data_IF_680865587030
#
_entry.id   IF_680865587030
#
_cell.length_a   1.000
_cell.length_b   1.000
_cell.length_c   1.000
_cell.angle_alpha   90.00
_cell.angle_beta   90.00
_cell.angle_gamma   90.00
#
_symmetry.space_group_name_H-M   'P 1'
#
loop_
_entity.id
_entity.type
_entity.pdbx_description
1 polymer ?
#
# COMPACT_ATOMS: atom_id res chain seq x y z
N UNK A 1 12.05 23.90 -36.29
CA UNK A 1 11.45 24.59 -35.62
C UNK A 1 12.65 25.39 -34.40
N UNK A 2 13.48 26.52 -34.65
CA UNK A 2 14.50 26.57 -33.54
C UNK A 2 13.60 27.41 -33.04
N UNK A 3 13.27 27.17 -31.44
CA UNK A 3 13.08 28.00 -30.35
C UNK A 3 13.56 29.24 -29.98
N UNK A 4 14.86 29.25 -30.08
CA UNK A 4 15.51 30.66 -29.25
C UNK A 4 15.91 31.46 -30.80
N UNK A 5 15.43 31.82 -31.82
CA UNK A 5 15.25 32.90 -33.00
C UNK A 5 13.48 33.13 -32.51
N UNK A 6 12.52 32.50 -31.99
CA UNK A 6 11.49 32.78 -32.23
C UNK A 6 11.63 33.47 -30.99
N UNK A 7 11.89 33.11 -29.85
CA UNK A 7 11.63 33.72 -28.58
C UNK A 7 12.19 35.24 -28.30
N UNK A 8 13.24 35.35 -29.63
CA UNK A 8 14.01 36.92 -29.61
C UNK A 8 13.60 37.61 -30.33
N UNK A 9 12.46 37.50 -31.39
CA UNK A 9 11.90 38.15 -31.80
C UNK A 9 10.51 38.70 -31.54
N UNK A 10 9.96 37.41 -30.97
CA UNK A 10 8.27 37.53 -30.01
C UNK A 10 8.57 37.63 -29.08
N UNK A 11 9.32 37.76 -28.02
CA UNK A 11 8.74 38.11 -27.00
C UNK A 11 8.63 36.23 -25.78
N UNK A 12 8.34 35.90 -24.64
CA UNK A 12 7.85 35.18 -23.93
C UNK A 12 6.80 33.92 -24.73
N UNK A 13 7.20 32.86 -25.27
CA UNK A 13 6.43 31.78 -26.13
C UNK A 13 4.97 31.71 -24.96
N UNK A 14 4.73 31.97 -23.95
CA UNK A 14 3.82 31.38 -23.31
C UNK A 14 1.88 32.39 -23.62
N UNK A 15 2.61 33.37 -23.95
CA UNK A 15 1.26 34.30 -24.19
C UNK A 15 1.26 34.04 -25.61
N UNK A 16 1.65 33.40 -26.59
CA UNK A 16 1.45 32.93 -28.48
C UNK A 16 1.09 31.89 -28.62
N UNK A 17 1.04 30.80 -27.37
CA UNK A 17 0.51 29.80 -27.53
C UNK A 17 -0.89 29.60 -27.30
N UNK A 18 -1.69 29.35 -28.35
CA UNK A 18 -3.22 28.63 -27.71
C UNK A 18 -3.56 28.13 -26.90
N UNK A 19 -2.50 27.12 -26.28
CA UNK A 19 -2.20 26.16 -25.43
C UNK A 19 -2.83 26.30 -23.96
N UNK A 20 -2.38 27.23 -23.25
CA UNK A 20 -3.25 27.44 -21.84
C UNK A 20 -4.93 28.03 -22.21
N UNK A 21 -5.04 28.83 -23.17
CA UNK A 21 -6.44 28.94 -23.65
C UNK A 21 -7.09 27.53 -23.87
N UNK A 22 -6.84 26.68 -24.54
CA UNK A 22 -7.41 26.06 -25.19
C UNK A 22 -7.67 24.73 -24.23
N UNK A 23 -6.51 24.80 -22.88
CA UNK A 23 -6.15 23.72 -21.87
C UNK A 23 -7.77 24.57 -20.94
N UNK A 24 -8.04 25.65 -20.76
CA UNK A 24 -9.05 26.35 -19.90
C UNK A 24 -10.16 26.07 -20.78
N UNK A 25 -10.72 26.24 -22.10
CA UNK A 25 -11.49 25.88 -22.41
C UNK A 25 -12.35 24.35 -22.55
N UNK A 26 -11.54 23.58 -22.44
CA UNK A 26 -11.31 22.36 -21.90
C UNK A 26 -12.31 22.40 -20.80
N UNK A 27 -11.70 22.91 -20.09
CA UNK A 27 -12.56 22.55 -18.43
C UNK A 27 -13.56 23.21 -18.59
N UNK A 28 -13.64 24.25 -19.43
CA UNK A 28 -14.97 25.07 -19.33
C UNK A 28 -16.50 24.39 -20.50
N UNK A 29 -15.79 23.48 -21.22
CA UNK A 29 -16.74 22.60 -22.35
C UNK A 29 -17.25 21.33 -21.30
N UNK A 30 -16.48 20.91 -20.17
CA UNK A 30 -17.15 20.10 -19.38
C UNK A 30 -18.13 20.23 -18.39
N UNK A 31 -18.23 22.11 -18.39
CA UNK A 31 -19.15 22.80 -17.65
C UNK A 31 -20.62 22.46 -18.49
N UNK A 32 -20.46 22.91 -19.40
CA UNK A 32 -21.73 22.86 -20.06
C UNK A 32 -22.47 21.68 -20.54
N UNK A 33 -23.92 21.42 -19.37
CA UNK A 33 -24.62 20.14 -19.32
C UNK A 33 -25.94 20.15 -20.02
N UNK A 34 -26.01 21.52 -20.78
CA UNK A 34 -26.54 22.04 -21.58
C UNK A 34 -26.62 22.74 -22.63
N UNK A 35 -26.62 22.60 -23.47
CA UNK A 35 -26.31 23.13 -25.12
C UNK A 35 -26.86 24.12 -25.70
N UNK A 36 -28.18 24.23 -24.99
CA UNK A 36 -29.45 24.93 -25.56
C UNK A 36 -29.17 26.56 -24.11
N UNK A 37 -28.34 26.15 -23.37
CA UNK A 37 -27.72 27.31 -22.63
C UNK A 37 -26.37 27.38 -21.91
N UNK A 38 -25.43 27.42 -22.61
CA UNK A 38 -24.08 27.14 -22.61
C UNK A 38 -23.57 27.73 -21.30
N UNK A 39 -23.44 29.02 -21.01
CA UNK A 39 -23.35 30.59 -20.80
C UNK A 39 -23.70 30.32 -19.21
N UNK A 40 -25.31 29.87 -19.12
CA UNK A 40 -26.23 30.24 -18.13
C UNK A 40 -24.79 28.45 -17.30
N UNK A 41 -24.53 27.09 -18.18
CA UNK A 41 -24.15 26.04 -17.28
C UNK A 41 -22.72 26.68 -16.91
N UNK A 42 -22.19 27.18 -17.26
CA UNK A 42 -20.67 27.84 -17.02
C UNK A 42 -20.77 28.76 -15.86
N UNK A 43 -21.73 29.29 -15.79
CA UNK A 43 -21.96 29.97 -15.20
C UNK A 43 -21.98 29.76 -13.66
N UNK A 44 -23.15 28.80 -13.84
CA UNK A 44 -23.62 28.16 -12.31
C UNK A 44 -22.46 27.17 -12.17
N UNK A 45 -21.64 26.30 -12.91
CA UNK A 45 -20.52 25.10 -12.47
C UNK A 45 -19.23 25.91 -12.02
N UNK A 46 -19.01 27.29 -12.74
CA UNK A 46 -17.87 28.14 -12.08
C UNK A 46 -18.28 29.00 -10.98
N UNK A 47 -19.21 29.50 -10.20
CA UNK A 47 -19.91 29.65 -9.12
C UNK A 47 -20.26 28.18 -8.00
N UNK A 48 -20.61 27.34 -8.11
CA UNK A 48 -20.17 26.30 -7.24
C UNK A 48 -18.37 25.89 -7.05
N UNK A 49 -17.69 25.77 -7.78
CA UNK A 49 -16.50 25.55 -7.82
C UNK A 49 -15.99 26.54 -6.83
N UNK A 50 -16.09 27.95 -7.11
CA UNK A 50 -15.47 28.92 -6.23
C UNK A 50 -16.21 28.72 -5.11
N UNK A 51 -17.37 28.69 -4.77
CA UNK A 51 -18.07 28.43 -3.34
C UNK A 51 -17.63 27.50 -2.83
N UNK A 52 -17.40 26.09 -2.87
CA UNK A 52 -16.57 25.22 -2.91
C UNK A 52 -15.29 25.49 -2.42
N UNK A 53 -14.56 26.37 -3.40
CA UNK A 53 -12.92 26.82 -2.98
C UNK A 53 -13.32 27.29 -1.81
N UNK A 54 -13.57 28.67 -1.86
CA UNK A 54 -13.69 29.47 -0.64
C UNK A 54 -14.14 28.99 0.48
N UNK A 55 -15.33 28.25 0.74
CA UNK A 55 -15.29 27.09 1.45
C UNK A 55 -14.50 26.51 2.18
N UNK A 56 -13.82 25.62 1.57
CA UNK A 56 -12.77 25.11 1.85
C UNK A 56 -11.48 25.53 2.11
N UNK A 57 -11.13 27.12 2.24
CA UNK A 57 -10.19 27.82 2.20
C UNK A 57 -10.77 28.08 3.39
N UNK A 58 -11.66 29.19 3.75
CA UNK A 58 -12.89 29.26 5.09
C UNK A 58 -12.44 28.53 6.01
N UNK A 59 -13.01 27.45 5.26
CA UNK A 59 -13.06 26.14 6.69
C UNK A 59 -11.66 25.58 6.88
N UNK A 60 -10.56 25.89 6.35
CA UNK A 60 -9.41 25.14 6.13
C UNK A 60 -8.55 24.73 7.72
N UNK A 61 -9.16 25.39 8.71
CA UNK A 61 -8.96 25.39 10.49
C UNK A 61 -10.28 24.44 11.14
N UNK A 62 -11.34 24.16 10.34
CA UNK A 62 -12.31 23.53 10.80
C UNK A 62 -12.47 21.88 10.66
N UNK A 63 -13.16 21.27 11.94
CA UNK A 63 -13.03 20.22 12.00
C UNK A 63 -14.40 19.23 10.75
N UNK A 64 -13.94 18.50 9.91
CA UNK A 64 -14.76 18.09 8.99
C UNK A 64 -16.00 16.98 9.69
N UNK A 65 -17.39 17.49 9.25
CA UNK A 65 -18.37 16.90 10.01
C UNK A 65 -18.47 15.36 9.93
N UNK A 66 -18.58 15.04 10.85
CA UNK A 66 -18.90 13.18 10.54
C UNK A 66 -17.81 12.55 10.60
N UNK A 67 -16.50 13.51 10.38
CA UNK A 67 -15.21 12.53 10.43
C UNK A 67 -14.38 12.94 11.56
N UNK A 68 -14.46 11.54 13.19
CA UNK A 68 -13.89 11.45 13.58
C UNK A 68 -12.59 12.54 14.12
N UNK A 69 -12.42 13.35 15.40
CA UNK A 69 -11.46 14.02 15.30
C UNK A 69 -10.30 12.38 15.45
N UNK A 70 -8.76 12.41 14.92
CA UNK A 70 -7.95 11.79 15.70
C UNK A 70 -7.69 12.38 16.63
N UNK A 71 -8.14 11.82 17.92
CA UNK A 71 -7.78 12.46 18.98
C UNK A 71 -6.17 12.06 19.33
N UNK A 72 -4.75 12.63 19.27
CA UNK A 72 -4.15 12.74 19.05
C UNK A 72 -3.56 11.45 20.59
N UNK A 73 -4.27 10.36 20.49
CA UNK A 73 -3.37 9.34 21.45
C UNK A 73 -2.34 9.20 20.68
N UNK A 74 -1.16 9.12 20.66
CA UNK A 74 0.23 8.10 20.49
C UNK A 74 -0.12 7.13 19.74
N UNK A 75 -1.16 6.79 18.85
CA UNK A 75 -1.45 5.51 18.32
C UNK A 75 -0.64 5.13 17.49
N UNK A 76 0.33 4.88 17.16
CA UNK A 76 1.65 4.23 16.65
C UNK A 76 1.02 2.71 16.98
N UNK A 77 0.01 2.18 17.74
CA UNK A 77 -0.30 0.56 17.75
C UNK A 77 -1.60 0.82 17.89
N UNK A 78 -2.02 -0.75 17.41
CA UNK A 78 -3.41 -0.88 17.05
C UNK A 78 -3.97 -1.18 18.09
N UNK A 79 -5.14 -0.50 18.82
CA UNK A 79 -5.68 -0.59 20.04
C UNK A 79 -7.33 -1.52 19.70
N UNK A 80 -7.41 -2.48 20.32
CA UNK A 80 -8.83 -3.35 20.61
C UNK A 80 -9.73 -2.51 21.37
N UNK A 81 -10.96 -2.61 20.69
CA UNK A 81 -12.11 -2.29 21.18
C UNK A 81 -12.91 -2.75 21.60
N UNK A 82 -13.03 -4.36 21.88
CA UNK A 82 -13.66 -5.13 22.80
C UNK A 82 -12.53 -6.51 22.90
N UNK A 83 -13.30 -7.18 23.57
CA UNK A 83 -12.43 -8.30 24.46
C UNK A 83 -12.17 -9.21 22.84
N UNK A 84 -11.08 -9.77 23.10
CA UNK A 84 -10.63 -10.60 21.78
C UNK A 84 -10.94 -12.06 21.80
N UNK A 85 -11.05 -12.30 21.20
CA UNK A 85 -11.25 -14.08 21.05
C UNK A 85 -9.92 -14.87 20.42
N UNK A 86 -9.46 -15.98 21.04
CA UNK A 86 -8.72 -16.80 20.50
C UNK A 86 -8.80 -17.71 19.54
N UNK A 87 -8.33 -17.70 18.39
CA UNK A 87 -8.48 -18.57 17.22
C UNK A 87 -7.23 -19.12 16.53
N UNK A 88 -7.30 -20.41 16.26
CA UNK A 88 -5.83 -20.82 15.20
C UNK A 88 -6.28 -20.33 13.47
N UNK A 89 -4.41 -19.41 13.11
CA UNK A 89 -4.81 -19.35 12.13
C UNK A 89 -4.54 -20.45 10.98
N UNK A 90 -4.82 -21.02 9.85
CA UNK A 90 -4.44 -21.74 8.93
C UNK A 90 -3.31 -21.66 8.61
N UNK A 91 -2.41 -22.71 8.27
CA UNK A 91 -1.08 -22.71 8.55
C UNK A 91 -0.47 -21.82 6.64
N UNK A 92 -1.16 -21.66 5.84
CA UNK A 92 -1.10 -20.59 4.43
C UNK A 92 -1.19 -19.09 4.92
N UNK A 93 -1.58 -18.63 5.29
CA UNK A 93 -2.14 -17.29 6.17
C UNK A 93 -0.80 -17.17 7.05
N UNK A 94 -0.72 -18.21 8.16
CA UNK A 94 0.45 -17.88 9.01
C UNK A 94 1.88 -17.89 8.34
N UNK A 95 2.13 -18.86 7.61
CA UNK A 95 3.24 -19.05 6.67
C UNK A 95 3.38 -17.42 5.81
N UNK A 96 2.31 -17.11 5.35
CA UNK A 96 2.67 -15.47 4.44
C UNK A 96 2.87 -14.73 5.81
N UNK A 97 2.16 -14.31 6.80
CA UNK A 97 2.71 -13.61 7.97
C UNK A 97 3.95 -13.64 8.33
N UNK A 98 4.69 -14.79 8.49
CA UNK A 98 5.68 -15.25 9.59
C UNK A 98 6.74 -14.54 8.38
N UNK A 99 6.62 -15.21 6.75
CA UNK A 99 7.76 -14.86 5.48
C UNK A 99 7.42 -13.16 5.80
N UNK A 100 6.65 -12.55 5.50
CA UNK A 100 6.63 -10.93 5.77
C UNK A 100 7.24 -10.17 6.78
N UNK A 101 7.76 -10.84 7.72
CA UNK A 101 8.23 -9.97 8.95
C UNK A 101 9.64 -10.79 8.76
N UNK A 102 9.86 -11.89 8.33
CA UNK A 102 11.50 -12.20 7.84
C UNK A 102 11.94 -11.67 6.69
N UNK A 103 11.31 -11.28 5.90
CA UNK A 103 11.85 -10.83 4.55
C UNK A 103 11.91 -8.83 4.95
N UNK A 104 11.06 -8.67 5.93
CA UNK A 104 11.45 -7.17 6.32
C UNK A 104 12.35 -7.02 7.78
N UNK A 105 12.97 -8.17 8.06
CA UNK A 105 13.89 -8.16 8.95
C UNK A 105 15.27 -7.84 8.64
N UNK A 106 16.08 -6.85 8.90
CA UNK A 106 17.48 -6.71 8.47
C UNK A 106 18.44 -7.89 8.90
N UNK A 107 18.06 -8.44 10.20
CA UNK A 107 19.02 -9.70 10.78
C UNK A 107 18.79 -10.94 9.96
N UNK A 108 17.99 -11.18 9.00
CA UNK A 108 17.34 -12.26 8.23
C UNK A 108 17.91 -11.83 6.60
N UNK A 109 17.96 -10.53 6.11
CA UNK A 109 19.08 -10.63 5.13
C UNK A 109 19.93 -11.56 4.56
N UNK A 110 20.98 -11.27 5.28
CA UNK A 110 22.11 -12.50 4.62
C UNK A 110 21.29 -13.72 4.47
N UNK A 111 20.78 -14.02 6.01
CA UNK A 111 20.31 -15.63 5.35
C UNK A 111 19.42 -15.65 4.43
N UNK A 112 18.63 -15.00 3.71
CA UNK A 112 17.90 -14.96 2.89
C UNK A 112 18.64 -14.93 1.32
N UNK A 113 19.68 -14.19 1.15
CA UNK A 113 20.45 -14.58 -0.03
C UNK A 113 21.47 -15.97 0.11
N UNK A 114 21.64 -16.36 1.58
CA UNK A 114 22.31 -18.13 1.76
C UNK A 114 21.80 -18.89 1.19
N UNK A 115 20.03 -18.33 1.45
CA UNK A 115 19.13 -19.38 1.13
C UNK A 115 18.73 -19.24 -0.07
N UNK A 116 19.11 -18.01 -1.00
CA UNK A 116 18.09 -18.13 -2.96
C UNK A 116 19.98 -18.93 -3.36
N UNK A 117 20.94 -18.46 -2.81
CA UNK A 117 22.22 -19.16 -3.91
C UNK A 117 22.09 -20.57 -3.19
N UNK A 118 21.69 -21.14 -1.95
CA UNK A 118 21.67 -22.88 -1.97
C UNK A 118 21.07 -23.20 -2.91
N UNK A 119 19.32 -22.28 -3.33
CA UNK A 119 18.00 -22.79 -4.10
C UNK A 119 19.12 -22.97 -5.54
N UNK A 120 19.85 -21.95 -6.18
CA UNK A 120 20.08 -21.81 -7.46
C UNK A 120 21.37 -22.94 -7.74
N UNK A 121 22.02 -22.89 -6.60
CA UNK A 121 23.34 -24.15 -6.13
C UNK A 121 22.56 -25.72 -6.47
N UNK A 122 21.57 -26.00 -5.84
CA UNK A 122 21.09 -27.23 -5.56
C UNK A 122 20.14 -27.87 -6.46
N UNK A 123 19.32 -26.65 -7.56
CA UNK A 123 18.55 -26.88 -8.77
C UNK A 123 18.90 -25.86 -9.30
N UNK A 124 20.37 -26.01 -10.78
CA UNK A 124 20.48 -25.11 -11.61
C UNK A 124 19.84 -25.06 -12.66
N UNK A 125 18.90 -26.06 -13.05
CA UNK A 125 17.72 -25.69 -14.10
C UNK A 125 16.66 -24.93 -13.53
N UNK A 126 15.95 -25.71 -12.43
CA UNK A 126 14.44 -25.28 -12.34
C UNK A 126 14.89 -23.25 -11.47
N UNK A 127 15.76 -23.13 -10.85
CA UNK A 127 16.32 -21.54 -10.46
C UNK A 127 16.01 -20.95 -11.13
N UNK A 128 16.41 -21.17 -12.67
CA UNK A 128 16.13 -20.09 -13.75
C UNK A 128 14.43 -19.85 -14.24
N UNK A 129 13.65 -20.27 -13.43
CA UNK A 129 12.66 -19.72 -13.61
C UNK A 129 12.36 -19.13 -11.99
N UNK A 130 12.19 -17.57 -12.15
CA UNK A 130 11.74 -16.51 -10.96
C UNK A 130 10.98 -17.15 -10.17
N UNK A 131 9.94 -17.08 -10.34
CA UNK A 131 8.77 -17.72 -9.87
C UNK A 131 8.85 -19.24 -9.39
N UNK A 132 9.45 -20.00 -9.77
CA UNK A 132 9.52 -21.17 -9.17
C UNK A 132 10.53 -21.38 -7.75
N UNK A 133 11.36 -20.29 -8.14
CA UNK A 133 12.52 -19.74 -7.51
C UNK A 133 11.91 -19.11 -5.64
N UNK A 134 11.12 -18.07 -6.00
CA UNK A 134 10.38 -17.69 -5.00
C UNK A 134 9.50 -18.36 -4.52
N UNK A 135 8.79 -19.69 -4.99
CA UNK A 135 7.33 -20.00 -4.16
C UNK A 135 8.46 -21.41 -3.67
N UNK A 136 9.76 -22.25 -4.50
CA UNK A 136 10.10 -22.87 -3.46
C UNK A 136 10.46 -22.46 -2.62
N UNK A 137 11.32 -20.85 -2.48
CA UNK A 137 12.28 -19.77 -0.81
C UNK A 137 10.94 -19.21 -0.28
N UNK A 138 9.57 -19.35 -0.48
CA UNK A 138 8.91 -19.43 0.11
C UNK A 138 8.03 -20.59 0.91
N UNK A 139 8.56 -21.39 0.42
CA UNK A 139 8.17 -23.27 1.03
C UNK A 139 8.76 -23.62 1.79
N UNK A 140 10.46 -23.29 1.82
CA UNK A 140 11.32 -24.28 2.29
C UNK A 140 12.06 -23.09 2.93
N UNK A 141 11.81 -21.89 3.14
CA UNK A 141 12.94 -20.71 3.74
C UNK A 141 12.96 -20.81 5.72
N UNK A 142 11.78 -20.88 5.96
CA UNK A 142 10.96 -20.93 7.23
C UNK A 142 12.15 -22.28 8.31
N UNK A 143 11.95 -23.55 7.25
CA UNK A 143 12.75 -24.67 7.93
C UNK A 143 13.76 -24.68 8.41
N UNK A 144 14.48 -24.30 6.72
CA UNK A 144 16.00 -24.09 6.39
C UNK A 144 16.70 -23.20 7.35
N UNK A 145 16.18 -22.21 7.89
CA UNK A 145 16.50 -21.00 8.58
C UNK A 145 16.47 -21.55 10.13
N UNK A 146 15.34 -21.95 10.66
CA UNK A 146 15.14 -23.03 11.75
C UNK A 146 16.59 -24.28 11.93
N UNK A 147 17.01 -24.71 11.04
CA UNK A 147 17.98 -25.66 10.89
C UNK A 147 19.44 -25.30 11.13
N UNK A 148 19.18 -23.99 10.42
CA UNK A 148 20.62 -23.30 10.36
C UNK A 148 21.03 -22.79 11.45
N UNK A 149 20.02 -22.07 12.24
CA UNK A 149 20.24 -21.58 13.57
C UNK A 149 20.35 -22.75 14.41
N UNK A 150 19.60 -23.86 14.76
CA UNK A 150 19.78 -24.87 15.59
C UNK A 150 21.21 -25.66 15.41
N UNK A 151 21.57 -25.83 14.07
CA UNK A 151 23.28 -25.90 13.93
C UNK A 151 24.19 -25.15 14.39
N UNK A 152 24.13 -23.89 14.27
CA UNK A 152 24.73 -22.87 14.68
C UNK A 152 24.85 -22.83 16.09
N UNK A 153 23.32 -23.11 16.99
CA UNK A 153 23.89 -23.11 18.48
C UNK A 153 24.37 -24.26 18.95
N UNK A 154 24.47 -25.17 17.79
CA UNK A 154 25.02 -26.86 18.71
C UNK A 154 26.60 -26.79 18.22
N UNK A 155 26.92 -25.97 17.50
CA UNK A 155 28.22 -25.58 17.30
C UNK A 155 28.93 -24.33 18.12
N UNK A 156 28.61 -23.77 18.92
CA UNK A 156 28.61 -23.44 19.66
C UNK A 156 28.76 -21.89 19.42
N UNK A 157 28.01 -21.22 18.50
CA UNK A 157 28.04 -19.73 17.80
C UNK A 157 27.10 -19.07 18.92
N UNK A 158 27.54 -17.62 19.34
CA UNK A 158 27.15 -16.98 19.84
C UNK A 158 25.90 -16.08 18.87
N UNK A 159 24.47 -16.95 18.55
CA UNK A 159 23.45 -16.17 18.06
C UNK A 159 22.53 -15.20 18.72
N UNK A 160 22.21 -13.91 18.28
CA UNK A 160 21.52 -13.54 18.62
C UNK A 160 19.60 -13.88 18.82
N UNK A 161 19.55 -13.62 20.12
CA UNK A 161 17.74 -14.18 20.93
C UNK A 161 16.99 -14.06 19.67
N UNK A 162 17.04 -12.40 19.55
CA UNK A 162 16.31 -12.33 18.06
C UNK A 162 16.16 -13.15 17.44
N UNK A 163 17.25 -13.71 16.23
CA UNK A 163 17.21 -14.60 15.28
C UNK A 163 16.96 -15.75 15.61
N UNK A 164 16.86 -16.12 17.30
CA UNK A 164 16.23 -17.27 17.45
C UNK A 164 14.98 -17.62 17.33
N UNK A 165 14.44 -16.50 18.24
CA UNK A 165 12.53 -16.29 18.24
C UNK A 165 12.32 -16.62 16.76
N UNK A 166 12.82 -15.63 15.70
CA UNK A 166 12.24 -15.47 14.26
C UNK A 166 12.36 -16.68 13.86
N UNK A 167 13.35 -17.86 14.39
CA UNK A 167 13.64 -19.02 13.14
C UNK A 167 12.65 -19.62 13.70
N UNK A 168 12.45 -19.94 14.78
CA UNK A 168 11.49 -20.75 15.86
C UNK A 168 9.86 -19.88 15.05
N UNK A 169 9.70 -19.13 14.94
CA UNK A 169 8.47 -18.70 14.38
C UNK A 169 6.96 -18.45 15.17
N UNK A 170 6.79 -17.94 14.98
CA UNK A 170 5.19 -17.55 16.15
C UNK A 170 4.24 -18.55 16.29
N UNK A 171 3.45 -18.37 17.62
CA UNK A 171 2.50 -18.85 17.93
C UNK A 171 1.02 -19.53 16.76
N UNK A 172 0.60 -20.61 16.48
CA UNK A 172 -0.33 -20.73 15.64
C UNK A 172 -1.84 -20.06 16.37
N UNK A 173 -1.65 -19.63 17.46
CA UNK A 173 -3.00 -18.89 18.21
C UNK A 173 -3.00 -17.71 18.19
N UNK A 174 -3.93 -16.55 17.51
CA UNK A 174 -3.97 -15.36 17.91
C UNK A 174 -5.13 -15.02 18.26
N UNK A 175 -4.89 -13.69 18.96
CA UNK A 175 -6.11 -13.12 19.45
C UNK A 175 -6.75 -11.92 17.89
N UNK A 176 -7.92 -12.73 18.10
CA UNK A 176 -8.75 -11.64 16.49
C UNK A 176 -9.85 -10.78 17.80
N UNK A 177 -9.66 -9.60 16.96
CA UNK A 177 -10.91 -8.72 17.80
C UNK A 177 -11.98 -8.07 16.68
N UNK A 178 -12.91 -8.22 17.21
CA UNK A 178 -14.18 -7.74 16.35
C UNK A 178 -14.17 -5.83 15.68
N UNK A 179 -12.98 -5.24 16.76
CA UNK A 179 -12.88 -3.57 16.12
C UNK A 179 -11.34 -3.18 16.74
N UNK A 180 -10.91 -2.87 16.17
CA UNK A 180 -9.83 -1.79 16.28
C UNK A 180 -9.67 -0.31 15.87
N UNK A 181 -8.94 0.34 16.95
CA UNK A 181 -8.68 1.75 16.35
C UNK A 181 -6.92 1.75 15.93
N UNK A 182 -7.21 2.57 14.28
CA UNK A 182 -5.93 2.43 13.87
C UNK A 182 -5.44 3.84 13.63
N UNK A 183 -4.83 4.76 13.83
CA UNK A 183 -4.57 6.08 13.07
C UNK A 183 -5.93 7.18 13.64
N UNK A 184 -6.54 6.90 14.74
CA UNK A 184 -7.61 7.58 15.34
C UNK A 184 -9.14 7.01 14.72
N UNK A 185 -8.70 6.57 13.39
CA UNK A 185 -9.90 5.72 13.13
C UNK A 185 -10.39 4.28 13.44
N UNK A 186 -11.88 4.21 13.91
CA UNK A 186 -12.56 2.66 13.82
C UNK A 186 -12.80 1.76 13.20
N UNK A 187 -12.19 0.94 12.62
CA UNK A 187 -12.26 -0.42 12.19
C UNK A 187 -13.05 -1.37 12.58
N UNK A 188 -14.28 -1.89 12.13
CA UNK A 188 -14.71 -2.91 12.40
C UNK A 188 -14.90 -4.11 11.46
N UNK A 189 -14.57 -5.35 11.92
CA UNK A 189 -14.45 -6.65 11.07
C UNK A 189 -16.13 -6.87 10.52
N UNK A 190 -16.44 -7.54 9.45
CA UNK A 190 -16.97 -7.48 8.11
C UNK A 190 -18.30 -8.34 9.43
N UNK A 191 -18.12 -8.98 10.22
CA UNK A 191 -19.29 -10.20 10.65
C UNK A 191 -19.61 -8.78 11.96
N UNK A 192 -19.35 -8.22 12.55
CA UNK A 192 -19.35 -6.86 13.54
C UNK A 192 -20.52 -5.61 12.57
N UNK A 193 -19.37 -5.60 11.45
CA UNK A 193 -20.23 -4.38 11.03
C UNK A 193 -21.71 -4.56 9.97
N UNK A 194 -21.99 -6.00 9.52
CA UNK A 194 -23.23 -6.53 9.02
C UNK A 194 -24.12 -6.20 10.71
N UNK A 195 -24.03 -6.27 11.72
CA UNK A 195 -24.78 -6.00 12.77
C UNK A 195 -25.43 -4.34 13.41
N UNK A 196 -25.06 -3.45 12.44
CA UNK A 196 -24.76 -2.11 12.39
C UNK A 196 -25.44 -1.87 11.94
N UNK A 197 -26.26 -0.68 12.17
CA UNK A 197 -27.15 -0.46 11.73
C UNK A 197 -26.92 0.63 10.53
N UNK A 198 -25.98 1.44 10.69
CA UNK A 198 -24.92 1.92 9.90
C UNK A 198 -24.38 1.35 9.53
N UNK A 199 -23.34 1.79 8.15
CA UNK A 199 -22.08 1.20 7.50
C UNK A 199 -21.60 2.24 6.86
N UNK A 200 -20.09 2.76 7.32
CA UNK A 200 -19.51 3.21 6.83
C UNK A 200 -18.35 2.51 6.03
N UNK A 201 -18.46 2.11 4.98
CA UNK A 201 -17.79 1.35 3.89
C UNK A 201 -17.13 2.07 2.37
N UNK A 202 -15.70 2.52 3.03
CA UNK A 202 -14.75 3.18 1.84
C UNK A 202 -13.64 3.54 2.42
N UNK A 203 -12.36 2.57 2.12
CA UNK A 203 -11.42 2.49 2.57
C UNK A 203 -10.45 1.91 1.25
N UNK A 204 -9.61 2.95 0.52
CA UNK A 204 -8.58 2.82 -0.04
C UNK A 204 -7.81 2.55 0.23
N UNK A 205 -6.73 1.96 -0.27
CA UNK A 205 -5.25 1.79 -0.16
C UNK A 205 -4.27 1.76 -1.22
N UNK A 206 -3.41 2.43 -1.30
CA UNK A 206 -2.25 2.92 -2.44
C UNK A 206 -1.75 1.64 -1.93
N UNK A 207 -1.28 0.26 -2.73
CA UNK A 207 -0.37 -0.89 -2.60
C UNK A 207 0.18 -0.83 -4.00
N UNK A 208 1.42 -0.58 -3.79
CA UNK A 208 2.69 -0.91 -4.75
C UNK A 208 2.77 -2.45 -4.49
N UNK A 209 2.30 -3.34 -6.47
CA UNK A 209 2.61 -4.09 -6.18
C UNK A 209 3.32 -4.66 -7.58
N UNK A 210 4.18 -5.51 -7.62
CA UNK A 210 4.76 -6.13 -8.93
C UNK A 210 3.82 -6.80 -9.63
N UNK A 211 3.28 -6.82 -10.16
CA UNK A 211 2.47 -7.47 -11.64
C UNK A 211 3.03 -8.35 -12.95
N UNK A 212 3.02 -9.84 -12.56
CA UNK A 212 3.30 -10.33 -13.79
C UNK A 212 1.77 -11.24 -14.44
N UNK A 213 1.90 -10.83 -15.07
CA UNK A 213 0.60 -11.13 -16.13
C UNK A 213 0.86 -12.89 -16.50
N UNK A 214 2.02 -12.87 -17.07
CA UNK A 214 2.29 -14.49 -17.48
C UNK A 214 3.77 -14.98 -16.90
N UNK A 215 4.05 -16.12 -17.24
CA UNK A 215 5.07 -17.10 -16.84
C UNK A 215 5.97 -16.57 -17.92
N UNK A 216 5.77 -16.08 -18.68
CA UNK A 216 6.41 -15.87 -20.35
C UNK A 216 6.79 -14.42 -20.22
N UNK A 217 6.56 -13.59 -19.37
CA UNK A 217 6.72 -12.14 -19.04
C UNK A 217 7.93 -11.49 -19.03
N UNK A 218 8.41 -10.83 -19.31
CA UNK A 218 9.97 -10.16 -18.80
C UNK A 218 10.02 -8.89 -18.90
N UNK A 219 8.48 -8.15 -18.50
CA UNK A 219 8.64 -6.81 -18.47
C UNK A 219 7.58 -6.99 -17.27
N UNK A 220 8.04 -6.25 -16.09
CA UNK A 220 7.33 -6.35 -14.11
C UNK A 220 6.90 -4.59 -14.50
N UNK A 221 5.60 -4.35 -14.22
CA UNK A 221 5.35 -2.95 -13.61
C UNK A 221 5.00 -2.55 -12.64
N UNK A 222 5.63 -1.94 -11.73
CA UNK A 222 5.15 -1.51 -10.19
C UNK A 222 3.39 -0.96 -10.59
N UNK A 223 2.35 -1.76 -10.49
CA UNK A 223 1.18 -0.22 -10.24
C UNK A 223 0.81 -0.24 -8.91
N UNK A 224 0.82 1.69 -8.92
CA UNK A 224 0.88 2.28 -8.05
C UNK A 224 -0.86 2.27 -7.81
#
# INVERSE_FOLDING_TARGET
MHLIREVRLCGPIYFRWMYPFERYMKVLKGYVRNHNRPEGCIAKCYLAEESVEFCTEYLSGTHAIGIPKSNNYDNKFVRPITGGHSTNIDHKSWLQAHHYVLENTTIVQPYIEEHMNWLKYQYPRQSKRPIWLQEEHMRCFTYWLKGKVEEAIHNGQDIPNTLRWLAHGPTHQVVKYPGYILNGCRYHTKGRDMTCVTQNSGVSILAGTMQIASSKDKRYFNCN
#
